data_IF_009210001161
#
_entry.id   IF_009210001161
#
_cell.length_a   1.000
_cell.length_b   1.000
_cell.length_c   1.000
_cell.angle_alpha   90.00
_cell.angle_beta   90.00
_cell.angle_gamma   90.00
#
_symmetry.space_group_name_H-M   'P 1'
#
loop_
_entity.id
_entity.type
_entity.pdbx_description
1 polymer ?
#
# COMPACT_ATOMS: atom_id res chain seq x y z
N UNK A 1 -11.63 -29.54 2.48
CA UNK A 1 -10.61 -28.75 1.33
C UNK A 1 -9.36 -27.67 1.99
N UNK A 2 -8.57 -28.08 1.58
CA UNK A 2 -7.19 -27.08 2.17
C UNK A 2 -7.40 -25.49 1.80
N UNK A 3 -7.93 -25.15 2.39
CA UNK A 3 -8.45 -23.52 2.18
C UNK A 3 -6.97 -23.27 1.37
N UNK A 4 -6.76 -22.26 0.09
CA UNK A 4 -5.45 -21.51 -0.30
C UNK A 4 -5.24 -20.86 0.71
N UNK A 5 -3.74 -20.36 0.85
CA UNK A 5 -3.57 -19.79 1.63
C UNK A 5 -3.70 -18.32 1.31
N UNK A 6 -4.61 -17.32 1.62
CA UNK A 6 -5.40 -16.19 1.21
C UNK A 6 -4.13 -15.54 1.73
N UNK A 7 -3.61 -14.62 1.10
CA UNK A 7 -2.30 -14.13 1.37
C UNK A 7 -1.51 -13.06 0.46
N UNK A 8 -2.08 -13.04 -0.76
CA UNK A 8 -1.65 -11.49 -1.67
C UNK A 8 -2.82 -11.02 -2.30
N UNK A 9 -2.92 -10.20 -2.23
CA UNK A 9 -3.84 -8.86 -3.02
C UNK A 9 -2.82 -8.80 -4.17
N UNK A 10 -3.47 -8.74 -5.35
CA UNK A 10 -2.83 -8.66 -6.35
C UNK A 10 -3.78 -7.36 -7.21
N UNK A 11 -3.15 -6.14 -7.98
CA UNK A 11 -3.91 -5.46 -8.19
C UNK A 11 -4.01 -5.87 -10.01
N UNK A 12 -5.35 -5.76 -10.46
CA UNK A 12 -5.52 -6.42 -11.74
C UNK A 12 -5.93 -7.63 -11.53
N UNK A 13 -6.81 -8.33 -10.44
CA UNK A 13 -6.86 -9.77 -10.44
C UNK A 13 -8.43 -9.98 -10.71
N UNK A 14 -8.83 -10.60 -11.49
CA UNK A 14 -10.07 -10.86 -10.87
C UNK A 14 -10.62 -11.10 -9.97
N UNK A 15 -12.34 -10.44 -10.04
CA UNK A 15 -12.52 -10.10 -8.61
C UNK A 15 -13.99 -10.66 -8.69
N UNK A 16 -14.41 -11.79 -10.24
CA UNK A 16 -16.12 -12.13 -9.98
C UNK A 16 -15.90 -13.63 -9.48
N UNK A 17 -14.98 -13.70 -8.50
CA UNK A 17 -15.15 -15.01 -7.64
C UNK A 17 -15.01 -14.73 -6.19
N UNK A 18 -15.24 -13.53 -5.75
CA UNK A 18 -14.64 -13.02 -4.57
C UNK A 18 -16.34 -12.40 -3.67
N UNK A 19 -16.52 -12.75 -2.83
CA UNK A 19 -17.64 -12.35 -1.77
C UNK A 19 -17.21 -11.20 -1.53
N UNK A 20 -18.61 -10.29 -1.35
CA UNK A 20 -19.26 -8.94 -0.44
C UNK A 20 -17.53 -9.04 0.72
N UNK A 21 -17.76 -9.49 1.43
CA UNK A 21 -16.78 -9.19 2.63
C UNK A 21 -15.19 -9.44 2.09
N UNK A 22 -14.90 -10.28 1.37
CA UNK A 22 -13.83 -10.71 0.54
C UNK A 22 -13.37 -9.19 0.05
N UNK A 23 -13.96 -8.77 -0.99
CA UNK A 23 -13.95 -7.47 -1.52
C UNK A 23 -13.39 -6.30 -0.90
N UNK A 24 -14.36 -5.86 0.55
CA UNK A 24 -14.11 -5.24 1.61
C UNK A 24 -12.82 -5.29 2.47
N UNK A 25 -12.43 -6.68 2.29
CA UNK A 25 -10.97 -7.09 3.41
C UNK A 25 -10.07 -6.44 2.84
N UNK A 26 -10.18 -6.78 0.85
CA UNK A 26 -9.11 -6.23 0.14
C UNK A 26 -8.99 -4.97 0.05
N UNK A 27 -10.32 -3.83 -0.20
CA UNK A 27 -10.40 -3.01 0.44
C UNK A 27 -9.44 -2.09 1.24
N UNK A 28 -9.33 -2.54 2.84
CA UNK A 28 -8.65 -2.28 4.14
C UNK A 28 -7.45 -2.25 4.17
N UNK A 29 -6.59 -3.85 3.36
CA UNK A 29 -5.30 -3.65 3.01
C UNK A 29 -4.85 -3.17 1.85
N UNK A 30 -5.40 -2.98 1.31
CA UNK A 30 -4.67 -2.09 0.24
C UNK A 30 -4.87 -0.30 0.66
N UNK A 31 -5.47 0.31 0.87
CA UNK A 31 -6.01 1.53 1.69
C UNK A 31 -4.95 1.65 3.00
N UNK A 32 -4.45 0.27 3.83
CA UNK A 32 -3.17 0.29 4.56
C UNK A 32 -2.01 0.37 4.15
N UNK A 33 -2.02 -0.63 2.56
CA UNK A 33 -0.62 0.15 1.99
C UNK A 33 -0.42 1.17 1.35
N UNK A 34 -1.70 1.81 1.30
CA UNK A 34 -1.34 3.08 0.24
C UNK A 34 -1.25 4.35 1.42
N UNK A 35 -1.26 3.96 3.02
CA UNK A 35 -1.31 5.25 3.93
C UNK A 35 0.59 5.02 4.07
N UNK A 36 0.71 3.35 4.02
CA UNK A 36 2.31 3.11 4.34
C UNK A 36 3.19 3.97 3.00
N UNK A 37 2.63 4.16 2.04
CA UNK A 37 3.71 4.26 1.04
C UNK A 37 3.57 5.72 1.24
N UNK A 38 2.54 6.27 1.22
CA UNK A 38 2.78 8.11 1.37
C UNK A 38 3.61 8.43 2.88
N UNK A 39 3.79 7.55 3.36
CA UNK A 39 4.24 8.47 4.78
C UNK A 39 5.95 7.78 4.43
N UNK A 40 6.06 6.75 3.79
CA UNK A 40 7.51 7.06 3.30
C UNK A 40 8.10 7.66 2.28
N UNK A 41 7.08 8.47 1.05
CA UNK A 41 7.00 9.28 0.09
C UNK A 41 7.36 10.93 0.98
N UNK A 42 6.88 10.90 1.86
CA UNK A 42 6.87 11.99 2.50
C UNK A 42 8.29 12.19 3.56
N UNK A 43 7.96 10.99 4.27
CA UNK A 43 9.48 11.04 4.57
C UNK A 43 10.97 11.11 3.65
N UNK A 44 10.66 10.38 2.77
CA UNK A 44 12.00 11.05 1.68
C UNK A 44 12.27 12.49 1.57
N UNK A 45 11.09 12.85 1.02
CA UNK A 45 10.88 14.52 0.79
C UNK A 45 11.26 15.25 1.90
N UNK A 46 10.94 14.83 3.12
CA UNK A 46 11.53 16.15 4.25
C UNK A 46 13.04 15.46 4.09
N UNK A 47 13.92 14.75 4.10
CA UNK A 47 15.08 14.17 3.86
C UNK A 47 15.77 15.14 2.46
N UNK A 48 15.12 15.09 1.75
CA UNK A 48 15.41 15.71 0.42
C UNK A 48 15.64 17.39 0.96
N UNK A 49 14.80 17.53 1.70
CA UNK A 49 14.50 19.10 1.51
C UNK A 49 15.69 19.55 2.81
N UNK A 50 15.84 18.87 3.55
CA UNK A 50 16.87 18.96 4.43
C UNK A 50 18.10 19.41 4.26
N UNK A 51 18.10 17.96 3.35
CA UNK A 51 20.12 17.98 2.30
C UNK A 51 19.60 18.98 1.68
N UNK A 52 19.02 19.53 0.69
CA UNK A 52 19.18 20.73 -0.45
C UNK A 52 19.44 22.42 0.66
N UNK A 53 18.81 22.22 2.05
CA UNK A 53 18.96 22.97 2.47
C UNK A 53 20.21 23.62 3.45
N UNK A 54 21.14 22.25 3.46
CA UNK A 54 22.25 21.71 3.85
C UNK A 54 23.52 22.91 3.30
N UNK A 55 22.83 21.73 2.00
CA UNK A 55 24.29 22.20 0.37
C UNK A 55 23.90 23.36 0.15
N UNK A 56 23.00 24.63 0.47
CA UNK A 56 22.73 26.09 -0.23
C UNK A 56 23.32 26.79 0.81
N UNK A 57 23.90 26.48 1.64
CA UNK A 57 24.88 27.14 2.94
C UNK A 57 25.91 27.62 2.48
#
# INVERSE_FOLDING_TARGET
MPKQPAGSVRIGEDLSVLSIDELKTRITLLEGEIARIRAEIEGKQSSKAAADSFFKS
#
